data_IF_210698568582
#
_entry.id   IF_210698568582
#
_cell.length_a   1.000
_cell.length_b   1.000
_cell.length_c   1.000
_cell.angle_alpha   90.00
_cell.angle_beta   90.00
_cell.angle_gamma   90.00
#
_symmetry.space_group_name_H-M   'P 1'
#
loop_
_entity.id
_entity.type
_entity.pdbx_description
1 polymer ?
#
# COMPACT_ATOMS: atom_id res chain seq x y z
N UNK A 1 7.42 39.64 -17.81
CA UNK A 1 7.09 38.35 -18.87
C UNK A 1 6.23 37.42 -18.16
N UNK A 2 5.66 36.74 -17.60
CA UNK A 2 4.81 35.73 -18.61
C UNK A 2 5.50 34.49 -17.92
N UNK A 3 4.91 33.66 -17.17
CA UNK A 3 3.08 33.51 -16.95
C UNK A 3 3.22 32.29 -15.92
N UNK A 4 2.55 33.15 -14.67
CA UNK A 4 1.83 31.87 -13.73
C UNK A 4 0.77 31.99 -13.57
N UNK A 5 -0.56 31.21 -13.97
CA UNK A 5 -1.96 31.39 -14.42
C UNK A 5 -2.28 30.14 -15.09
N UNK A 6 -2.01 29.02 -15.14
CA UNK A 6 -2.82 28.06 -16.31
C UNK A 6 -2.64 26.19 -15.37
N UNK A 7 -3.20 26.38 -14.59
CA UNK A 7 -3.44 24.92 -14.30
C UNK A 7 -4.39 24.58 -13.35
N UNK A 8 -5.66 25.22 -13.31
CA UNK A 8 -6.79 24.88 -13.09
C UNK A 8 -7.93 24.60 -14.02
N UNK A 9 -7.74 23.46 -14.48
CA UNK A 9 -9.14 22.34 -15.76
C UNK A 9 -8.59 21.28 -15.75
N UNK A 10 -9.20 20.33 -14.89
CA UNK A 10 -9.25 19.21 -15.22
C UNK A 10 -10.65 18.62 -14.47
N UNK A 11 -11.68 19.58 -15.05
CA UNK A 11 -12.82 19.11 -13.54
C UNK A 11 -13.34 18.06 -15.14
N UNK A 12 -13.86 16.59 -14.58
CA UNK A 12 -14.48 15.55 -15.20
C UNK A 12 -15.47 16.31 -15.87
N UNK A 13 -15.76 15.75 -17.18
CA UNK A 13 -16.89 16.91 -18.45
C UNK A 13 -18.12 15.47 -17.97
N UNK A 14 -18.67 15.56 -17.14
CA UNK A 14 -19.92 14.42 -16.65
C UNK A 14 -20.22 14.51 -15.15
N UNK A 15 -20.58 15.81 -14.98
CA UNK A 15 -21.89 15.98 -14.11
C UNK A 15 -22.58 17.23 -14.37
N UNK A 16 -23.79 16.42 -15.82
CA UNK A 16 -24.46 17.52 -16.28
C UNK A 16 -25.61 17.90 -14.87
N UNK A 17 -25.99 18.94 -15.26
CA UNK A 17 -26.82 19.93 -14.40
C UNK A 17 -27.93 18.91 -13.79
N UNK A 18 -27.67 18.50 -12.16
CA UNK A 18 -28.22 17.69 -11.72
C UNK A 18 -29.85 18.89 -11.09
N UNK A 19 -31.04 18.77 -11.69
CA UNK A 19 -32.13 19.27 -10.73
C UNK A 19 -31.46 19.15 -9.13
N UNK A 20 -31.35 19.50 -8.68
CA UNK A 20 -30.87 19.33 -6.81
C UNK A 20 -32.67 19.24 -6.35
N UNK A 21 -32.93 18.05 -6.24
CA UNK A 21 -34.62 18.02 -5.38
C UNK A 21 -34.00 17.95 -4.32
N UNK A 22 -34.74 19.24 -3.42
CA UNK A 22 -34.70 19.41 -1.63
C UNK A 22 -34.28 17.76 -1.17
N UNK A 23 -34.79 16.90 -2.21
CA UNK A 23 -34.79 15.47 -1.24
C UNK A 23 -33.26 15.41 -0.95
N UNK A 24 -32.44 15.60 -2.35
CA UNK A 24 -31.03 14.84 -2.26
C UNK A 24 -30.04 15.74 -1.33
N UNK A 25 -30.34 17.17 -0.99
CA UNK A 25 -29.42 17.88 -0.30
C UNK A 25 -29.73 17.79 0.93
N UNK A 26 -30.92 17.71 1.36
CA UNK A 26 -30.66 16.90 3.04
C UNK A 26 -30.40 15.71 3.08
N UNK A 27 -30.27 14.67 2.62
CA UNK A 27 -29.55 13.37 2.93
C UNK A 27 -27.83 13.53 2.66
N UNK A 28 -27.37 14.78 1.61
CA UNK A 28 -26.17 15.11 1.83
C UNK A 28 -25.56 15.74 2.98
N UNK A 29 -26.46 16.43 3.68
CA UNK A 29 -26.30 16.73 4.73
C UNK A 29 -26.44 16.52 6.01
N UNK A 30 -27.44 14.89 5.99
CA UNK A 30 -27.35 14.30 7.09
C UNK A 30 -26.02 12.98 6.78
N UNK A 31 -25.79 13.09 5.41
CA UNK A 31 -24.38 12.02 5.38
C UNK A 31 -22.76 12.98 5.97
N UNK A 32 -23.09 14.08 5.43
CA UNK A 32 -21.96 15.42 6.21
C UNK A 32 -22.13 15.06 7.56
N UNK A 33 -22.84 15.48 8.44
CA UNK A 33 -22.95 15.50 9.93
C UNK A 33 -22.76 14.05 10.28
N UNK A 34 -23.13 12.60 9.73
CA UNK A 34 -22.72 11.66 10.14
C UNK A 34 -20.68 11.37 10.21
N UNK A 35 -20.64 11.99 8.99
CA UNK A 35 -19.30 12.19 9.19
C UNK A 35 -18.26 12.63 9.60
N UNK A 36 -18.79 13.47 9.89
CA UNK A 36 -18.39 14.62 10.78
C UNK A 36 -18.47 14.12 12.15
N UNK A 37 -19.63 13.48 12.78
CA UNK A 37 -19.53 12.91 13.87
C UNK A 37 -18.47 11.57 14.36
N UNK A 38 -17.93 11.16 13.46
CA UNK A 38 -17.70 9.56 13.34
C UNK A 38 -15.70 10.32 12.92
N UNK A 39 -15.70 11.07 12.55
CA UNK A 39 -14.84 11.81 12.80
C UNK A 39 -14.27 12.57 13.84
N UNK A 40 -15.10 13.02 14.80
CA UNK A 40 -14.91 13.65 16.13
C UNK A 40 -14.44 12.31 17.03
N UNK A 41 -15.35 11.24 16.79
CA UNK A 41 -14.97 9.62 17.18
C UNK A 41 -13.49 9.36 17.17
N UNK A 42 -13.19 9.32 15.55
CA UNK A 42 -11.85 8.83 15.35
C UNK A 42 -10.52 9.84 15.95
N UNK A 43 -10.85 11.21 15.87
CA UNK A 43 -9.91 12.00 16.33
C UNK A 43 -9.94 12.06 17.82
N UNK A 44 -10.81 11.43 18.91
CA UNK A 44 -10.70 11.25 20.20
C UNK A 44 -9.46 9.90 20.37
N UNK A 45 -9.58 9.36 19.40
CA UNK A 45 -9.33 7.73 19.61
C UNK A 45 -7.45 7.89 18.93
N UNK A 46 -7.11 9.29 18.48
CA UNK A 46 -5.88 9.41 18.24
C UNK A 46 -6.15 8.94 16.87
N UNK A 47 -6.74 8.44 16.38
CA UNK A 47 -6.52 8.03 14.60
C UNK A 47 -6.98 9.14 13.86
N UNK A 48 -5.13 9.25 13.18
CA UNK A 48 -5.14 10.37 12.55
C UNK A 48 -5.93 10.40 11.32
N UNK A 49 -7.02 10.77 10.85
CA UNK A 49 -7.99 11.03 10.07
C UNK A 49 -7.19 11.89 8.91
N UNK A 50 -5.68 11.34 8.48
CA UNK A 50 -5.20 12.42 7.41
C UNK A 50 -5.79 11.01 6.23
N UNK A 51 -7.23 11.89 5.28
CA UNK A 51 -7.54 10.82 3.81
C UNK A 51 -6.78 10.95 3.17
N UNK A 52 -6.76 10.70 2.22
CA UNK A 52 -6.26 10.53 0.97
C UNK A 52 -5.63 11.73 -0.29
N UNK A 53 -5.66 12.85 0.98
CA UNK A 53 -5.52 14.50 0.55
C UNK A 53 -3.96 14.24 0.63
N UNK A 54 -3.18 15.06 -0.68
CA UNK A 54 -1.77 15.05 -0.52
C UNK A 54 -1.05 15.56 0.12
N UNK A 55 -0.10 15.17 0.91
CA UNK A 55 0.65 16.26 2.24
C UNK A 55 1.39 17.00 1.62
N UNK A 56 1.02 18.06 2.28
CA UNK A 56 1.59 19.60 1.74
C UNK A 56 3.61 19.33 2.08
N UNK A 57 4.00 20.01 1.05
CA UNK A 57 5.79 20.28 1.25
C UNK A 57 6.29 20.04 2.66
N UNK A 58 5.22 21.36 3.58
CA UNK A 58 5.62 21.72 4.70
C UNK A 58 5.20 20.93 6.02
N UNK A 59 4.46 19.58 6.16
CA UNK A 59 4.32 18.73 6.86
C UNK A 59 4.79 17.62 6.90
N UNK A 60 5.79 17.56 5.51
CA UNK A 60 7.23 16.39 5.57
C UNK A 60 7.90 16.21 6.62
N UNK A 61 7.80 16.80 7.62
CA UNK A 61 8.59 16.56 9.04
C UNK A 61 9.18 15.67 9.34
N UNK A 62 9.34 14.48 9.37
CA UNK A 62 10.23 13.44 9.53
C UNK A 62 11.55 12.86 8.30
N UNK A 63 12.34 13.35 8.35
CA UNK A 63 13.67 13.23 7.65
C UNK A 63 13.99 11.80 8.20
N UNK A 64 13.39 11.11 9.73
CA UNK A 64 14.44 10.25 10.26
C UNK A 64 14.74 8.89 9.04
N UNK A 65 15.60 8.85 8.88
CA UNK A 65 15.86 7.30 8.20
C UNK A 65 15.79 5.97 9.03
N UNK A 66 15.93 6.41 10.19
CA UNK A 66 16.23 5.04 11.20
C UNK A 66 14.90 4.33 10.94
N UNK A 67 13.79 5.05 11.18
CA UNK A 67 12.23 5.03 10.92
C UNK A 67 11.90 4.46 10.03
N UNK A 68 12.23 5.19 8.84
CA UNK A 68 12.06 4.31 7.29
C UNK A 68 12.39 2.50 7.08
N UNK A 69 14.17 3.08 7.60
CA UNK A 69 14.73 1.47 7.89
C UNK A 69 14.25 0.34 8.94
N UNK A 70 13.82 0.84 9.54
CA UNK A 70 12.78 0.01 10.69
C UNK A 70 11.73 -0.58 10.17
N UNK A 71 11.08 0.20 9.72
CA UNK A 71 9.90 0.07 9.29
C UNK A 71 10.03 -0.80 8.09
N UNK A 72 11.10 -0.28 6.43
CA UNK A 72 11.38 -1.38 6.03
C UNK A 72 11.40 -2.72 6.38
N UNK A 73 12.82 -3.05 7.23
CA UNK A 73 13.05 -4.16 7.72
C UNK A 73 11.62 -5.10 8.92
N UNK A 74 11.23 -4.14 9.46
CA UNK A 74 9.91 -5.01 9.97
C UNK A 74 9.19 -5.48 8.72
N UNK A 75 8.37 -4.95 7.50
CA UNK A 75 8.01 -5.60 6.23
C UNK A 75 8.30 -6.80 5.72
N UNK A 76 10.06 -7.01 5.55
CA UNK A 76 10.52 -7.85 4.67
C UNK A 76 10.49 -9.14 5.99
N UNK A 77 11.09 -8.81 7.20
CA UNK A 77 11.15 -10.04 7.93
C UNK A 77 9.57 -10.69 8.31
N UNK A 78 9.75 -11.58 7.18
CA UNK A 78 7.98 -12.41 7.46
C UNK A 78 9.05 -13.85 7.05
N UNK A 79 7.64 -14.62 7.46
CA UNK A 79 8.06 -16.05 7.21
C UNK A 79 8.22 -16.34 6.28
N UNK A 80 7.44 -16.07 5.65
CA UNK A 80 7.18 -16.52 3.77
C UNK A 80 8.78 -15.65 3.16
N UNK A 81 9.23 -14.97 3.83
CA UNK A 81 10.42 -15.00 3.08
C UNK A 81 11.41 -15.89 3.14
N UNK A 82 11.56 -16.38 4.64
CA UNK A 82 12.36 -16.98 5.23
C UNK A 82 12.03 -18.54 4.64
N UNK A 83 11.25 -19.09 4.38
CA UNK A 83 10.51 -20.25 3.84
C UNK A 83 10.79 -19.78 1.86
N UNK A 84 11.09 -19.40 1.80
CA UNK A 84 11.23 -18.75 -0.05
C UNK A 84 12.50 -19.66 -0.10
N UNK A 85 13.55 -18.43 0.87
CA UNK A 85 14.93 -18.77 0.71
C UNK A 85 15.11 -20.16 1.35
N UNK A 86 14.44 -20.87 2.13
CA UNK A 86 14.44 -22.06 2.50
C UNK A 86 14.46 -23.06 0.97
N UNK A 87 13.68 -22.94 0.26
CA UNK A 87 13.10 -23.66 -1.19
C UNK A 87 13.67 -23.57 -2.07
N UNK A 88 14.84 -22.57 -1.72
CA UNK A 88 15.56 -22.06 -3.00
C UNK A 88 16.95 -23.48 -2.78
N UNK A 89 17.33 -23.79 -2.04
CA UNK A 89 18.14 -24.63 -1.51
C UNK A 89 17.60 -25.85 -1.32
N UNK A 90 16.86 -26.30 -0.62
CA UNK A 90 16.10 -27.61 -0.69
C UNK A 90 15.12 -27.72 -1.96
N UNK A 91 14.93 -27.32 -2.93
CA UNK A 91 13.90 -27.34 -4.20
C UNK A 91 15.28 -28.02 -5.37
N UNK A 92 16.42 -26.90 -5.68
CA UNK A 92 17.09 -27.22 -7.07
C UNK A 92 18.55 -28.00 -6.92
N UNK A 93 18.78 -28.62 -5.53
CA UNK A 93 20.07 -29.06 -4.72
C UNK A 93 21.29 -28.55 -5.19
N UNK A 94 21.13 -26.97 -5.70
CA UNK A 94 22.27 -26.28 -5.91
C UNK A 94 23.12 -25.84 -4.39
N UNK A 95 24.90 -25.95 -4.30
CA UNK A 95 25.22 -25.88 -3.27
C UNK A 95 24.34 -24.21 -2.88
N UNK A 96 24.81 -24.23 -1.34
CA UNK A 96 24.05 -22.77 -0.40
C UNK A 96 24.79 -21.72 -0.66
N UNK A 97 26.24 -21.96 -1.57
CA UNK A 97 26.83 -20.59 -2.20
C UNK A 97 26.41 -20.14 -3.21
N UNK A 98 25.90 -21.30 -4.16
CA UNK A 98 25.43 -20.47 -5.41
C UNK A 98 23.80 -19.80 -5.46
N UNK A 99 23.48 -20.45 -4.79
CA UNK A 99 21.87 -19.80 -4.00
C UNK A 99 21.59 -19.12 -3.81
N UNK A 100 22.59 -18.50 -2.25
CA UNK A 100 22.73 -17.66 -2.02
C UNK A 100 23.15 -16.11 -2.67
N UNK A 101 24.22 -16.62 -3.42
CA UNK A 101 24.59 -15.56 -4.72
C UNK A 101 23.62 -14.88 -5.70
N UNK A 102 22.98 -15.99 -5.94
CA UNK A 102 21.47 -15.58 -6.96
C UNK A 102 20.50 -14.99 -5.89
N UNK A 103 20.17 -15.28 -4.73
CA UNK A 103 18.83 -14.78 -3.89
C UNK A 103 19.71 -13.15 -3.74
N UNK A 104 21.12 -13.07 -3.68
CA UNK A 104 21.51 -11.53 -3.17
C UNK A 104 21.19 -10.75 -4.54
N UNK A 105 21.64 -10.94 -5.64
CA UNK A 105 22.10 -10.16 -6.85
C UNK A 105 20.54 -10.12 -7.32
N UNK A 106 19.45 -10.88 -7.24
CA UNK A 106 17.80 -10.67 -7.69
C UNK A 106 17.73 -9.71 -6.67
N UNK A 107 18.11 -9.93 -5.59
CA UNK A 107 17.39 -9.30 -4.31
C UNK A 107 17.86 -7.56 -4.10
N UNK A 108 19.01 -7.40 -4.37
CA UNK A 108 19.64 -6.16 -4.51
C UNK A 108 18.93 -5.59 -5.88
N UNK A 109 18.72 -6.02 -7.19
CA UNK A 109 18.62 -5.86 -8.41
C UNK A 109 16.48 -5.33 -8.21
N UNK A 110 16.35 -5.67 -7.45
CA UNK A 110 14.62 -5.68 -6.73
C UNK A 110 14.64 -4.56 -5.92
N UNK A 111 15.73 -4.42 -4.93
CA UNK A 111 16.02 -3.91 -4.16
C UNK A 111 16.53 -2.27 -4.44
N UNK A 112 16.77 -2.16 -5.39
CA UNK A 112 17.33 -0.74 -6.23
C UNK A 112 15.90 -0.12 -6.97
N UNK A 113 15.13 -1.25 -6.88
CA UNK A 113 13.84 -0.67 -8.15
C UNK A 113 12.49 -0.16 -6.58
N UNK A 114 12.46 -0.49 -5.77
CA UNK A 114 11.95 -0.05 -4.79
C UNK A 114 12.38 0.92 -4.05
N UNK A 115 13.49 2.06 -4.17
CA UNK A 115 13.90 3.43 -3.61
C UNK A 115 13.19 4.08 -4.86
N UNK A 116 13.32 3.43 -5.93
CA UNK A 116 12.87 4.53 -7.14
C UNK A 116 10.90 4.61 -7.39
N UNK A 117 10.77 3.64 -6.47
CA UNK A 117 8.88 3.75 -6.60
C UNK A 117 8.50 4.37 -5.70
N UNK A 118 9.39 4.73 -4.19
CA UNK A 118 9.53 5.20 -3.14
C UNK A 118 9.46 6.71 -3.22
N UNK A 119 10.81 6.97 -4.30
CA UNK A 119 10.63 8.68 -4.64
C UNK A 119 9.13 9.16 -5.31
N UNK A 120 8.22 8.05 -6.28
CA UNK A 120 6.99 8.07 -6.97
C UNK A 120 6.20 8.58 -5.74
N UNK A 121 6.01 8.14 -4.51
CA UNK A 121 5.21 8.13 -3.46
C UNK A 121 5.75 9.58 -2.78
N UNK A 122 7.18 9.82 -2.49
CA UNK A 122 7.22 10.68 -1.84
C UNK A 122 7.04 12.33 -2.63
N UNK A 123 7.42 12.29 -4.25
CA UNK A 123 6.80 13.57 -4.76
C UNK A 123 5.17 13.81 -5.13
N UNK A 124 4.45 12.90 -5.01
CA UNK A 124 3.16 12.62 -6.13
C UNK A 124 2.24 12.98 -4.51
N UNK A 125 2.57 12.32 -3.18
CA UNK A 125 1.60 12.33 -2.37
C UNK A 125 0.29 11.56 -2.21
N UNK A 126 -0.11 10.94 -3.55
CA UNK A 126 -1.27 10.18 -3.74
C UNK A 126 -0.96 8.69 -3.27
N UNK A 127 -1.64 7.96 -2.75
CA UNK A 127 -1.51 6.50 -2.61
C UNK A 127 -0.93 6.01 -4.34
N UNK A 128 -0.82 5.16 -4.11
CA UNK A 128 0.22 4.46 -5.82
C UNK A 128 -0.85 3.43 -6.30
N UNK A 129 -1.92 3.11 -5.48
CA UNK A 129 -3.62 2.96 -6.05
C UNK A 129 -3.84 3.70 -7.29
N UNK A 130 -3.80 5.02 -7.14
CA UNK A 130 -4.70 6.01 -7.66
C UNK A 130 -3.43 6.87 -8.44
N UNK A 131 -2.50 6.66 -8.63
CA UNK A 131 -1.37 6.67 -10.08
C UNK A 131 -1.71 5.47 -10.88
N UNK A 132 -2.29 4.12 -9.97
CA UNK A 132 -2.80 3.28 -11.82
C UNK A 132 -3.95 3.89 -12.23
N UNK A 133 -4.51 4.10 -11.72
CA UNK A 133 -5.70 4.96 -12.54
C UNK A 133 -5.65 5.88 -13.37
N UNK A 134 -4.42 7.04 -13.44
CA UNK A 134 -3.90 7.96 -14.26
C UNK A 134 -3.35 7.08 -15.40
N UNK A 135 -2.74 6.05 -15.52
CA UNK A 135 -1.86 5.50 -16.71
C UNK A 135 -2.61 4.61 -17.28
N UNK A 136 -3.97 3.89 -17.05
CA UNK A 136 -4.80 2.89 -17.31
C UNK A 136 -5.94 3.14 -18.12
N UNK A 137 -6.45 4.69 -17.77
CA UNK A 137 -7.89 4.88 -17.91
C UNK A 137 -9.14 4.40 -17.24
N UNK A 138 -10.18 5.00 -17.61
CA UNK A 138 -11.81 4.64 -16.84
C UNK A 138 -11.79 2.79 -16.71
N UNK A 139 -11.30 2.40 -17.81
CA UNK A 139 -11.98 0.80 -18.10
C UNK A 139 -10.37 0.17 -17.14
N UNK A 140 -9.21 0.61 -17.82
CA UNK A 140 -7.66 -0.50 -17.69
C UNK A 140 -7.37 -0.25 -16.14
N UNK A 141 -7.96 0.51 -15.27
CA UNK A 141 -8.00 0.89 -14.08
C UNK A 141 -8.81 -0.70 -12.86
N UNK A 142 -9.15 -1.45 -13.25
CA UNK A 142 -9.76 -2.50 -12.86
C UNK A 142 -9.29 -3.68 -12.58
N UNK A 143 -8.44 -3.75 -13.47
CA UNK A 143 -7.49 -5.27 -13.96
C UNK A 143 -6.23 -4.90 -12.81
N UNK A 144 -5.71 -3.92 -12.20
CA UNK A 144 -4.37 -4.38 -11.63
C UNK A 144 -5.21 -3.75 -10.13
N UNK A 145 -6.18 -3.31 -10.11
CA UNK A 145 -6.90 -3.14 -8.41
C UNK A 145 -7.45 -4.67 -8.22
N UNK A 146 -8.23 -5.58 -9.23
CA UNK A 146 -8.52 -6.66 -8.65
C UNK A 146 -6.93 -7.52 -8.45
N UNK A 147 -6.36 -7.33 -9.74
CA UNK A 147 -4.68 -8.02 -9.44
C UNK A 147 -4.09 -7.78 -7.81
N UNK A 148 -4.53 -6.56 -7.37
CA UNK A 148 -3.61 -6.04 -6.01
C UNK A 148 -4.22 -6.34 -4.84
N UNK A 149 -5.52 -6.53 -5.48
CA UNK A 149 -6.61 -7.61 -4.50
C UNK A 149 -6.24 -9.03 -4.23
N UNK A 150 -5.79 -9.22 -4.83
CA UNK A 150 -5.91 -11.01 -5.17
C UNK A 150 -4.08 -11.09 -4.44
N UNK A 151 -3.28 -10.05 -4.75
CA UNK A 151 -1.98 -10.64 -4.26
C UNK A 151 -2.02 -10.39 -2.76
N UNK A 152 -2.92 -9.30 -2.67
CA UNK A 152 -2.85 -9.39 -0.99
C UNK A 152 -4.07 -10.29 -0.11
N UNK A 153 -4.59 -11.09 -0.77
CA UNK A 153 -4.74 -12.00 -0.01
C UNK A 153 -4.99 -13.50 -0.59
N UNK A 154 -3.81 -13.61 -1.30
CA UNK A 154 -2.78 -14.62 -1.39
C UNK A 154 -1.96 -14.75 -0.19
N UNK A 155 -1.60 -13.72 -0.24
CA UNK A 155 -0.34 -13.26 1.09
C UNK A 155 -0.89 -13.53 2.15
N UNK A 156 -2.35 -13.40 2.14
CA UNK A 156 -2.81 -13.28 3.92
C UNK A 156 -3.28 -14.71 4.68
N UNK A 157 -3.48 -15.98 2.69
CA UNK A 157 -3.69 -17.19 3.41
C UNK A 157 -2.26 -18.23 3.35
N UNK A 158 -1.32 -17.62 2.51
CA UNK A 158 0.21 -17.96 3.26
C UNK A 158 0.58 -18.08 4.23
N UNK A 159 0.29 -16.56 4.87
CA UNK A 159 0.72 -16.15 6.29
C UNK A 159 -0.09 -17.02 7.04
N UNK A 160 -1.47 -17.39 6.87
CA UNK A 160 -2.09 -18.22 7.82
C UNK A 160 -1.75 -19.88 7.77
N UNK A 161 -1.60 -20.36 6.55
CA UNK A 161 -0.92 -21.63 6.51
C UNK A 161 0.57 -21.72 7.02
N UNK A 162 1.23 -20.67 6.87
CA UNK A 162 2.83 -20.89 7.27
C UNK A 162 2.82 -20.82 8.86
N UNK A 163 1.97 -19.68 9.67
CA UNK A 163 1.50 -19.70 11.13
C UNK A 163 0.81 -20.79 11.62
N UNK A 164 -0.05 -21.84 10.94
CA UNK A 164 -0.47 -23.02 11.31
C UNK A 164 0.33 -24.23 11.59
N UNK A 165 0.87 -24.13 10.27
CA UNK A 165 2.27 -25.08 10.40
C UNK A 165 3.25 -25.05 11.35
N UNK A 166 3.79 -23.87 11.71
CA UNK A 166 4.90 -23.69 12.88
C UNK A 166 4.00 -23.67 14.00
N UNK A 167 2.80 -23.40 14.36
CA UNK A 167 2.55 -23.41 15.50
C UNK A 167 2.06 -25.30 16.02
N UNK A 168 1.55 -25.88 14.77
CA UNK A 168 1.43 -27.62 15.19
C UNK A 168 3.02 -27.85 15.36
N UNK A 169 4.21 -27.59 14.73
CA UNK A 169 5.20 -28.31 14.99
C UNK A 169 5.80 -27.87 15.74
N UNK A 170 5.72 -26.66 16.94
CA UNK A 170 6.28 -26.17 17.83
C UNK A 170 5.35 -26.99 19.23
N UNK A 171 3.97 -27.35 19.00
CA UNK A 171 3.54 -28.39 20.20
C UNK A 171 3.87 -29.72 20.64
N UNK A 172 4.21 -30.53 19.04
CA UNK A 172 4.50 -31.77 19.10
C UNK A 172 5.96 -31.43 19.66
N UNK A 173 6.79 -30.76 19.38
CA UNK A 173 8.41 -30.77 19.64
C UNK A 173 8.13 -29.99 21.16
N UNK A 174 7.46 -29.35 21.62
CA UNK A 174 7.35 -29.46 23.42
C UNK A 174 7.19 -30.15 24.27
N UNK A 175 6.30 -31.21 23.15
CA UNK A 175 5.53 -32.77 24.03
C UNK A 175 6.62 -33.76 24.16
N UNK A 176 7.96 -33.55 23.08
CA UNK A 176 8.66 -34.80 23.29
C UNK A 176 9.79 -34.23 24.09
#
# INVERSE_FOLDING_TARGET
MTMSKDTEKRADPSVGELRTNPMDESRILKRETKFRSLDKFAKLLGAEIQGNDPIAPEDKKDRRYFKLFTLWFSMNFNLLSVSTGMSGTLGFGLGLRDCSLIILFFSLLVALVAPYLSLFGVKLGIRQMIQARFSFGKYGVAIPLVLNMATIVGYAILGSILGGKLCLLLTLKVCQ
#
